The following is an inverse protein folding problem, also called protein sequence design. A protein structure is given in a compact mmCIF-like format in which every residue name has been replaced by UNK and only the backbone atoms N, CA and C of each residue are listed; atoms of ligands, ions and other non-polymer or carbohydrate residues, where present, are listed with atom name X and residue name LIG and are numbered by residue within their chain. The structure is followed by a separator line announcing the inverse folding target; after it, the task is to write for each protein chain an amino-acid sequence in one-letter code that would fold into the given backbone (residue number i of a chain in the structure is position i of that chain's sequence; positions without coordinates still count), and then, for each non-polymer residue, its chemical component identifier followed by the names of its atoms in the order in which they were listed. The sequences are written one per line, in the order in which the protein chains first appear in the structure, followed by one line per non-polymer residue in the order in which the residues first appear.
data_IF_987872496287
#
_entry.id   IF_987872496287
#
_cell.length_a   1.000
_cell.length_b   1.000
_cell.length_c   1.000
_cell.angle_alpha   90.00
_cell.angle_beta   90.00
_cell.angle_gamma   90.00
#
_symmetry.space_group_name_H-M   'P 1'
#
loop_
_entity.id
_entity.type
_entity.pdbx_description
1 polymer ?
#
# COMPACT_ATOMS: atom_id res chain seq x y z
N UNK A 1 3.24 7.44 -3.40
CA UNK A 1 1.98 7.10 -2.61
C UNK A 1 1.23 7.97 -3.40
N UNK A 2 0.28 7.01 -3.57
CA UNK A 2 -1.41 7.20 -4.26
C UNK A 2 -2.80 6.99 -3.42
N UNK A 3 -3.38 7.75 -3.84
CA UNK A 3 -4.85 7.48 -3.67
C UNK A 3 -5.17 7.33 -1.58
N UNK A 4 -4.46 8.06 -1.28
CA UNK A 4 -4.11 8.09 0.38
C UNK A 4 -5.43 8.59 1.07
N UNK A 5 -6.35 7.91 1.75
CA UNK A 5 -7.49 7.93 2.94
C UNK A 5 -7.46 7.89 4.03
N UNK A 6 -8.38 8.71 4.81
CA UNK A 6 -8.25 8.56 6.36
C UNK A 6 -10.23 8.31 6.44
N UNK A 7 -10.44 6.69 6.74
CA UNK A 7 -11.89 6.90 6.72
C UNK A 7 -12.58 6.71 8.19
N UNK A 8 -11.75 6.42 8.93
CA UNK A 8 -11.77 6.63 10.29
C UNK A 8 -10.32 6.73 11.44
N UNK A 9 -11.01 7.63 12.10
CA UNK A 9 -9.84 8.37 12.82
C UNK A 9 -9.19 7.07 14.07
N UNK A 10 -7.78 7.13 14.73
CA UNK A 10 -7.12 6.42 15.14
C UNK A 10 -6.74 7.12 16.66
N UNK A 11 -7.39 6.29 17.86
CA UNK A 11 -7.06 6.62 19.40
C UNK A 11 -6.18 6.04 19.77
N UNK A 12 -5.91 6.99 20.80
CA UNK A 12 -4.84 6.21 22.34
C UNK A 12 -5.40 4.74 22.90
N UNK A 13 -4.88 3.89 22.78
CA UNK A 13 -5.62 2.27 23.07
C UNK A 13 -5.39 1.68 21.92
N UNK A 14 -5.59 1.99 20.49
CA UNK A 14 -5.71 1.32 18.98
C UNK A 14 -4.73 0.37 18.98
N UNK A 15 -4.76 -0.38 18.46
CA UNK A 15 -4.06 -2.07 18.03
C UNK A 15 -4.38 -1.86 16.35
N UNK A 16 -3.71 -1.60 15.56
CA UNK A 16 -3.31 -1.52 14.13
C UNK A 16 -2.96 -2.47 13.62
N UNK A 17 -2.84 -3.51 12.41
CA UNK A 17 -2.06 -4.14 11.51
C UNK A 17 -2.17 -3.59 10.23
N UNK A 18 -1.55 -3.92 9.37
CA UNK A 18 -1.76 -3.56 7.52
C UNK A 18 -1.94 -4.99 6.89
N UNK A 19 -2.89 -4.87 6.14
CA UNK A 19 -2.99 -5.59 4.94
C UNK A 19 -2.64 -5.08 3.99
N UNK A 20 -1.45 -5.72 3.07
CA UNK A 20 -0.48 -5.64 2.18
C UNK A 20 -1.23 -5.96 0.59
N UNK A 21 -2.16 -5.48 -0.13
CA UNK A 21 -1.88 -6.61 -1.06
C UNK A 21 -1.34 -5.70 -2.80
N UNK A 22 -0.89 -7.01 -3.66
CA UNK A 22 -0.16 -6.45 -4.68
C UNK A 22 -1.41 -6.27 -5.62
N UNK A 23 -1.96 -5.22 -5.90
CA UNK A 23 -2.58 -4.59 -6.62
C UNK A 23 -2.46 -4.21 -8.38
N UNK A 24 -1.24 -4.17 -8.84
CA UNK A 24 -1.13 -4.24 -9.84
C UNK A 24 0.72 -4.37 -10.32
N UNK A 25 1.39 -4.58 -11.13
CA UNK A 25 2.29 -4.72 -11.47
C UNK A 25 2.70 -4.35 -13.27
N UNK A 26 3.57 -2.95 -13.24
CA UNK A 26 3.46 -2.56 -14.68
C UNK A 26 5.23 -2.49 -15.18
N UNK A 27 5.64 -2.12 -16.28
CA UNK A 27 7.07 -1.70 -16.52
C UNK A 27 7.49 -0.68 -16.43
N UNK A 28 8.25 0.02 -15.92
CA UNK A 28 9.07 1.37 -15.60
C UNK A 28 9.17 2.02 -16.96
N UNK A 29 8.51 3.12 -17.64
CA UNK A 29 8.51 3.33 -18.86
C UNK A 29 10.16 3.87 -18.93
N UNK A 30 10.22 4.28 -18.08
CA UNK A 30 12.30 4.84 -17.81
C UNK A 30 13.20 4.19 -17.19
N UNK A 31 13.02 2.84 -17.48
CA UNK A 31 14.14 1.68 -16.48
C UNK A 31 13.70 0.64 -16.92
N UNK A 32 14.12 -0.05 -18.05
CA UNK A 32 13.94 -1.44 -18.26
C UNK A 32 14.14 -2.58 -17.86
N UNK A 33 15.14 -2.37 -16.50
CA UNK A 33 15.76 -3.33 -15.90
C UNK A 33 14.63 -3.27 -14.19
N UNK A 34 13.63 -2.54 -14.09
CA UNK A 34 12.61 -2.41 -13.32
C UNK A 34 11.37 -2.33 -13.39
N UNK A 35 10.64 -2.65 -12.55
CA UNK A 35 9.07 -2.59 -12.42
C UNK A 35 8.56 -2.00 -11.66
N UNK A 36 7.19 -1.61 -12.03
CA UNK A 36 6.66 -0.80 -10.61
C UNK A 36 5.48 -2.02 -9.85
N UNK A 37 5.42 -2.11 -8.73
CA UNK A 37 4.60 -2.76 -7.93
C UNK A 37 3.60 -2.20 -7.01
N UNK A 38 2.64 -1.73 -7.43
CA UNK A 38 1.70 -0.61 -6.74
C UNK A 38 1.16 -1.60 -5.76
N UNK A 39 1.02 -1.57 -4.51
CA UNK A 39 0.64 -2.06 -3.31
C UNK A 39 -0.73 -1.53 -2.43
N UNK A 40 -1.54 -2.20 -2.22
CA UNK A 40 -2.76 -1.43 -1.35
C UNK A 40 -2.34 -1.95 0.06
N UNK A 41 -2.21 -0.74 0.53
CA UNK A 41 -2.10 -0.64 1.94
C UNK A 41 -3.16 -0.36 2.73
N UNK A 42 -4.05 -1.72 3.10
CA UNK A 42 -5.43 -1.25 4.22
C UNK A 42 -4.67 -1.76 5.75
N UNK A 43 -4.54 -0.42 6.21
CA UNK A 43 -4.33 -0.34 7.76
C UNK A 43 -5.71 -0.47 8.80
N UNK A 44 -5.79 -1.50 9.35
CA UNK A 44 -7.44 -2.34 10.02
C UNK A 44 -6.90 -1.79 11.37
N UNK A 45 -8.12 -1.36 12.22
CA UNK A 45 -7.82 -1.35 13.69
C UNK A 45 -8.22 -2.59 14.39
N UNK A 46 -8.68 -3.02 15.13
CA UNK A 46 -9.06 -4.31 16.28
C UNK A 46 -10.22 -4.23 16.39
N UNK A 47 -11.25 -3.05 15.45
CA UNK A 47 -12.59 -3.71 15.23
C UNK A 47 -12.68 -3.48 13.68
N UNK A 48 -11.81 -4.44 12.92
CA UNK A 48 -12.13 -4.28 11.54
C UNK A 48 -12.27 -3.15 10.57
N UNK A 49 -12.27 -2.38 11.41
CA UNK A 49 -12.49 -0.59 10.17
C UNK A 49 -11.12 -0.06 9.82
N UNK A 50 -11.24 0.06 8.38
CA UNK A 50 -10.20 0.78 7.81
C UNK A 50 -9.48 1.98 8.34
N UNK A 51 -8.52 1.98 8.74
CA UNK A 51 -8.35 3.78 9.43
C UNK A 51 -7.46 4.57 8.09
N UNK A 52 -6.71 3.81 7.73
CA UNK A 52 -5.93 4.07 6.88
C UNK A 52 -5.93 3.60 5.38
N UNK A 53 -5.84 4.04 3.98
CA UNK A 53 -5.51 3.54 2.92
C UNK A 53 -4.58 4.03 2.03
N UNK A 54 -3.87 3.15 1.01
CA UNK A 54 -2.93 4.33 0.88
C UNK A 54 -2.31 3.00 -0.09
N UNK A 55 -2.10 4.02 -1.51
CA UNK A 55 -1.61 2.84 -2.69
C UNK A 55 0.01 3.03 -3.11
N UNK A 56 0.71 2.36 -2.30
CA UNK A 56 2.39 2.77 -2.20
C UNK A 56 2.99 2.47 -3.49
N UNK A 57 3.64 2.68 -4.55
CA UNK A 57 4.47 2.56 -5.71
C UNK A 57 5.86 2.24 -5.45
N UNK A 58 6.56 1.05 -5.48
CA UNK A 58 7.52 0.91 -5.43
C UNK A 58 8.20 0.13 -6.59
N UNK A 59 9.38 0.65 -6.51
CA UNK A 59 10.39 0.66 -7.85
C UNK A 59 10.67 -0.75 -7.85
N UNK A 60 10.88 -1.80 -8.18
CA UNK A 60 11.64 -3.24 -8.00
C UNK A 60 12.28 -3.60 -9.06
N UNK A 61 13.33 -3.73 -8.57
CA UNK A 61 14.54 -4.62 -9.67
C UNK A 61 13.90 -5.95 -10.34
N UNK A 62 13.73 -6.11 -11.91
CA UNK A 62 13.87 -7.38 -12.11
C UNK A 62 15.16 -8.61 -12.14
N UNK A 63 14.27 -9.83 -11.67
CA UNK A 63 15.41 -10.72 -11.88
C UNK A 63 16.07 -10.97 -13.06
N UNK A 64 17.14 -10.97 -13.52
CA UNK A 64 18.17 -11.28 -14.38
C UNK A 64 18.00 -12.60 -14.67
#
# INVERSE_FOLDING_TARGET
FDRLRFPNPVFIGDTIHTKVTIKETKDDPKRPQYGQVIEACEIINQNDKVVCYSEHILLVERKK
#
